data_IF_856226892081
#
_entry.id   IF_856226892081
#
_cell.length_a   1.000
_cell.length_b   1.000
_cell.length_c   1.000
_cell.angle_alpha   90.00
_cell.angle_beta   90.00
_cell.angle_gamma   90.00
#
_symmetry.space_group_name_H-M   'P 1'
#
loop_
_entity.id
_entity.type
_entity.pdbx_description
1 polymer ?
#
# COMPACT_ATOMS: atom_id res chain seq x y z
N UNK A 1 -3.45 -25.06 -13.23
CA UNK A 1 -2.27 -24.56 -12.18
C UNK A 1 -1.06 -25.96 -12.61
N UNK A 2 0.00 -26.27 -12.81
CA UNK A 2 0.98 -27.63 -12.88
C UNK A 2 0.94 -28.15 -11.24
N UNK A 3 0.94 -29.89 -10.87
CA UNK A 3 1.14 -30.13 -9.84
C UNK A 3 2.70 -29.89 -9.94
N UNK A 4 3.52 -30.28 -10.94
CA UNK A 4 5.12 -30.08 -10.71
C UNK A 4 6.08 -28.88 -10.29
N UNK A 5 4.72 -27.87 -9.76
CA UNK A 5 5.16 -26.52 -9.42
C UNK A 5 4.99 -25.11 -10.77
N UNK A 6 5.20 -23.99 -10.13
CA UNK A 6 5.21 -22.97 -10.72
C UNK A 6 5.60 -22.97 -12.20
N UNK A 7 5.12 -23.08 -13.17
CA UNK A 7 5.43 -22.58 -14.09
C UNK A 7 6.60 -21.24 -14.81
N UNK A 8 7.47 -21.66 -15.43
CA UNK A 8 8.52 -20.85 -15.92
C UNK A 8 7.61 -19.74 -17.07
N UNK A 9 8.39 -18.82 -17.61
CA UNK A 9 7.49 -17.73 -18.49
C UNK A 9 8.21 -18.29 -19.68
N UNK A 10 9.42 -19.05 -19.99
CA UNK A 10 10.10 -19.76 -20.98
C UNK A 10 8.75 -21.28 -21.01
N UNK A 11 8.66 -21.94 -20.42
CA UNK A 11 7.55 -23.16 -20.01
C UNK A 11 6.08 -22.56 -20.20
N UNK A 12 5.63 -21.85 -20.08
CA UNK A 12 4.30 -20.95 -20.92
C UNK A 12 4.11 -20.57 -22.13
N UNK A 13 5.59 -19.99 -22.50
CA UNK A 13 5.25 -19.37 -24.30
C UNK A 13 5.36 -20.43 -24.93
N UNK A 14 6.15 -21.61 -24.59
CA UNK A 14 6.13 -22.99 -25.36
C UNK A 14 4.72 -23.53 -25.13
N UNK A 15 3.61 -23.76 -24.27
CA UNK A 15 2.20 -23.91 -24.14
C UNK A 15 1.51 -23.50 -25.05
N UNK A 16 1.97 -22.31 -25.45
CA UNK A 16 1.36 -20.94 -26.62
C UNK A 16 0.44 -20.33 -25.13
N UNK A 17 0.51 -19.07 -25.75
CA UNK A 17 -0.90 -18.00 -24.90
C UNK A 17 -2.63 -18.69 -24.59
N UNK A 18 -2.73 -18.92 -23.36
CA UNK A 18 -3.85 -19.31 -22.74
C UNK A 18 -5.28 -18.30 -24.15
N UNK A 19 -6.03 -19.39 -24.86
CA UNK A 19 -6.98 -18.84 -25.47
C UNK A 19 -7.93 -17.73 -24.58
N UNK A 20 -7.95 -16.83 -25.10
CA UNK A 20 -8.89 -16.29 -23.92
C UNK A 20 -9.73 -16.78 -23.58
N UNK A 21 -10.07 -17.27 -22.53
CA UNK A 21 -11.77 -17.71 -21.70
C UNK A 21 -12.58 -16.24 -22.43
N UNK A 22 -13.65 -17.18 -22.71
CA UNK A 22 -14.51 -16.69 -23.84
C UNK A 22 -15.46 -15.52 -22.70
N UNK A 23 -15.25 -14.07 -22.82
CA UNK A 23 -15.64 -13.16 -21.86
C UNK A 23 -16.84 -12.77 -21.61
N UNK A 24 -18.01 -13.80 -22.20
CA UNK A 24 -19.32 -13.83 -22.23
C UNK A 24 -20.11 -14.49 -21.41
N UNK A 25 -18.81 -15.62 -20.30
CA UNK A 25 -18.95 -16.80 -19.04
C UNK A 25 -18.83 -15.77 -17.92
N UNK A 26 -18.11 -14.62 -18.21
CA UNK A 26 -17.39 -13.86 -17.55
C UNK A 26 -18.32 -12.64 -16.75
N UNK A 27 -19.49 -12.14 -17.59
CA UNK A 27 -20.23 -11.18 -17.57
C UNK A 27 -21.41 -11.20 -16.53
N UNK A 28 -21.66 -12.33 -15.98
CA UNK A 28 -22.79 -12.70 -15.15
C UNK A 28 -22.19 -13.03 -13.56
N UNK A 29 -21.05 -12.70 -13.26
CA UNK A 29 -20.24 -12.87 -11.80
C UNK A 29 -20.82 -12.73 -10.77
N UNK A 30 -21.78 -13.25 -10.57
CA UNK A 30 -22.21 -13.38 -9.24
C UNK A 30 -21.50 -13.37 -8.23
N UNK A 31 -21.75 -12.97 -6.81
CA UNK A 31 -20.67 -12.71 -5.63
C UNK A 31 -20.17 -13.76 -5.14
N UNK A 32 -20.01 -15.27 -6.44
CA UNK A 32 -19.88 -16.29 -5.31
C UNK A 32 -18.42 -16.25 -5.27
N UNK A 33 -17.94 -16.67 -4.59
CA UNK A 33 -15.76 -17.26 -4.57
C UNK A 33 -16.26 -18.05 -5.38
N UNK A 34 -14.73 -17.69 -6.37
CA UNK A 34 -14.69 -19.70 -6.83
C UNK A 34 -14.02 -20.39 -5.99
N UNK A 35 -13.88 -21.81 -6.77
CA UNK A 35 -13.89 -23.07 -6.64
C UNK A 35 -12.91 -22.92 -5.65
N UNK A 36 -13.02 -23.89 -4.17
CA UNK A 36 -11.79 -24.32 -3.64
C UNK A 36 -10.39 -24.93 -4.46
N UNK A 37 -9.34 -24.77 -4.24
CA UNK A 37 -8.01 -24.83 -5.07
C UNK A 37 -6.78 -24.27 -4.02
N UNK A 38 -5.72 -24.58 -4.97
CA UNK A 38 -4.51 -23.88 -4.44
C UNK A 38 -3.80 -23.04 -5.08
N UNK A 39 -2.99 -22.36 -4.42
CA UNK A 39 -1.83 -21.34 -5.59
C UNK A 39 -0.41 -21.19 -4.61
N UNK A 40 0.55 -21.07 -5.34
CA UNK A 40 1.76 -20.99 -4.84
C UNK A 40 2.03 -19.46 -4.55
N UNK A 41 3.18 -19.11 -3.60
CA UNK A 41 3.46 -17.98 -3.58
C UNK A 41 5.17 -17.50 -3.47
N UNK A 42 5.09 -16.40 -4.34
CA UNK A 42 6.54 -15.93 -4.29
C UNK A 42 6.79 -14.83 -2.93
N UNK A 43 8.27 -14.90 -2.61
CA UNK A 43 8.83 -14.47 -1.64
C UNK A 43 9.96 -13.32 -2.14
N UNK A 44 9.67 -12.49 -2.32
CA UNK A 44 10.18 -11.39 -2.68
C UNK A 44 11.40 -11.01 -1.03
N UNK A 45 12.52 -10.79 -1.99
CA UNK A 45 13.99 -10.15 -1.07
C UNK A 45 14.30 -8.77 -1.42
N UNK A 46 15.21 -8.51 -1.20
CA UNK A 46 16.06 -7.28 -1.98
C UNK A 46 17.31 -7.86 -2.10
N UNK A 47 17.95 -6.98 -3.41
CA UNK A 47 18.91 -7.84 -4.02
C UNK A 47 20.39 -7.10 -3.39
N UNK A 48 19.80 -5.80 -3.07
CA UNK A 48 21.04 -5.07 -3.08
C UNK A 48 21.27 -5.02 -1.21
N UNK A 49 22.08 -4.70 -0.65
CA UNK A 49 22.66 -4.37 0.53
C UNK A 49 22.56 -2.63 0.84
N UNK A 50 22.26 -1.82 -0.02
CA UNK A 50 22.33 -0.39 0.29
C UNK A 50 20.57 0.25 0.52
N UNK A 51 20.32 1.24 1.05
CA UNK A 51 19.40 1.87 1.11
C UNK A 51 19.28 2.99 -0.17
N UNK A 52 20.35 2.91 -1.24
CA UNK A 52 19.97 4.00 -2.51
C UNK A 52 19.87 3.15 -3.31
N UNK A 53 19.66 1.42 -3.47
CA UNK A 53 19.07 0.44 -4.55
C UNK A 53 18.18 -0.50 -4.11
N UNK A 54 17.23 0.05 -4.42
CA UNK A 54 15.74 -0.64 -3.73
C UNK A 54 15.42 -1.88 -4.67
N UNK A 55 16.49 -2.44 -4.86
CA UNK A 55 16.31 -3.38 -6.17
C UNK A 55 15.92 -4.61 -5.57
N UNK A 56 14.83 -5.43 -5.99
CA UNK A 56 14.26 -7.07 -5.50
C UNK A 56 14.21 -7.71 -6.24
N UNK A 57 14.19 -9.28 -5.83
CA UNK A 57 13.62 -9.99 -6.67
C UNK A 57 12.98 -11.36 -5.99
N UNK A 58 12.57 -12.49 -6.34
CA UNK A 58 11.62 -13.62 -5.53
C UNK A 58 12.11 -15.03 -5.97
N UNK A 59 11.93 -15.62 -4.96
CA UNK A 59 11.88 -17.32 -4.71
C UNK A 59 10.37 -17.92 -4.62
N UNK A 60 10.08 -18.58 -5.21
CA UNK A 60 9.24 -19.43 -5.24
C UNK A 60 9.09 -20.31 -3.87
N UNK A 61 8.33 -19.66 -2.87
CA UNK A 61 7.98 -20.41 -1.83
C UNK A 61 8.27 -22.45 -2.08
N UNK A 62 8.90 -22.58 -0.44
CA UNK A 62 8.95 -24.25 -0.47
C UNK A 62 8.32 -24.61 0.90
N UNK A 63 7.70 -25.29 0.53
CA UNK A 63 7.45 -26.00 1.95
C UNK A 63 8.25 -26.74 2.93
N UNK A 64 8.42 -26.76 3.73
CA UNK A 64 9.70 -26.68 4.84
C UNK A 64 9.82 -28.29 5.50
N UNK A 65 8.71 -28.85 5.05
CA UNK A 65 8.77 -30.77 5.27
C UNK A 65 9.23 -31.12 4.63
N UNK A 66 8.75 -30.71 2.88
CA UNK A 66 9.05 -31.80 1.94
C UNK A 66 10.59 -31.38 1.09
N UNK A 67 10.04 -29.78 1.06
CA UNK A 67 11.31 -29.43 0.36
C UNK A 67 10.80 -28.69 -0.90
N UNK A 68 9.52 -29.36 -1.29
CA UNK A 68 8.34 -29.29 -2.61
C UNK A 68 8.12 -27.73 -2.78
N UNK A 69 7.51 -27.39 -3.43
CA UNK A 69 6.82 -26.06 -3.97
C UNK A 69 5.51 -26.02 -2.78
N UNK A 70 5.71 -25.09 -1.65
CA UNK A 70 4.54 -24.60 -1.03
C UNK A 70 2.77 -24.05 -2.03
N UNK A 71 1.94 -25.25 -1.77
CA UNK A 71 0.76 -25.01 -2.00
C UNK A 71 -0.09 -24.31 -1.11
N UNK A 72 -0.73 -23.05 -1.57
CA UNK A 72 -1.36 -22.23 -0.59
C UNK A 72 -2.80 -22.57 -1.04
N UNK A 73 -3.40 -23.40 -0.11
CA UNK A 73 -5.03 -23.45 -0.64
C UNK A 73 -5.90 -22.48 0.46
N UNK A 74 -6.87 -22.46 -0.85
CA UNK A 74 -8.25 -21.57 -0.58
C UNK A 74 -8.74 -21.21 -1.92
N UNK A 75 -9.26 -20.00 -2.12
CA UNK A 75 -9.96 -19.72 -3.38
C UNK A 75 -9.68 -18.08 -4.18
N UNK A 76 -9.63 -18.31 -5.37
CA UNK A 76 -10.10 -16.76 -6.01
C UNK A 76 -11.02 -16.30 -5.70
N UNK A 77 -10.98 -15.16 -6.15
CA UNK A 77 -11.73 -14.15 -6.48
C UNK A 77 -11.41 -12.61 -7.27
N UNK A 78 -12.52 -11.98 -7.84
CA UNK A 78 -12.04 -10.71 -8.85
C UNK A 78 -13.08 -10.12 -9.20
N UNK A 79 -13.74 -8.98 -8.88
CA UNK A 79 -14.81 -8.09 -9.45
C UNK A 79 -14.82 -7.38 -10.63
N UNK A 80 -13.28 -7.79 -11.54
CA UNK A 80 -13.33 -7.15 -12.98
C UNK A 80 -12.74 -8.60 -13.88
N UNK A 81 -12.94 -8.65 -14.90
CA UNK A 81 -12.28 -9.51 -16.00
C UNK A 81 -10.68 -8.91 -16.41
N UNK A 82 -10.11 -8.03 -15.70
CA UNK A 82 -8.84 -7.73 -15.45
C UNK A 82 -8.20 -8.76 -14.50
N UNK A 83 -8.02 -9.84 -15.38
CA UNK A 83 -6.50 -10.71 -14.22
C UNK A 83 -5.97 -9.48 -13.46
N UNK A 84 -5.53 -8.59 -13.29
CA UNK A 84 -4.59 -8.34 -12.06
C UNK A 84 -5.37 -7.77 -10.93
N UNK A 85 -6.53 -7.61 -11.04
CA UNK A 85 -7.08 -7.36 -9.99
C UNK A 85 -7.42 -8.30 -8.98
N UNK A 86 -6.87 -9.73 -8.76
CA UNK A 86 -6.85 -11.22 -8.22
C UNK A 86 -6.81 -10.74 -6.76
N UNK A 87 -7.64 -11.51 -5.84
CA UNK A 87 -6.96 -11.63 -4.66
C UNK A 87 -7.64 -13.31 -4.08
N UNK A 88 -6.69 -13.83 -3.47
CA UNK A 88 -6.59 -15.04 -2.89
C UNK A 88 -6.64 -15.27 -1.66
N UNK A 89 -8.10 -16.02 -0.90
CA UNK A 89 -8.41 -15.83 0.41
C UNK A 89 -8.00 -17.35 0.95
N UNK A 90 -7.43 -17.37 2.23
CA UNK A 90 -6.80 -18.81 2.73
C UNK A 90 -6.94 -18.22 4.38
N UNK A 91 -7.00 -19.57 4.82
CA UNK A 91 -7.32 -19.61 6.01
C UNK A 91 -5.58 -19.73 6.90
N UNK A 92 -4.70 -19.57 5.95
CA UNK A 92 -3.20 -19.64 6.84
C UNK A 92 -3.05 -17.97 7.18
N UNK A 93 -2.67 -17.76 8.38
CA UNK A 93 -2.16 -16.30 8.84
C UNK A 93 -0.67 -15.69 8.18
N UNK A 94 -1.01 -14.14 7.29
CA UNK A 94 -0.13 -13.36 7.36
C UNK A 94 1.70 -14.16 7.80
N UNK A 95 1.41 -14.00 9.17
CA UNK A 95 2.79 -14.47 9.97
C UNK A 95 3.25 -16.20 9.48
N UNK A 96 2.17 -16.49 9.24
CA UNK A 96 2.74 -17.97 8.65
C UNK A 96 3.38 -18.42 7.71
N UNK A 97 2.57 -17.37 6.62
CA UNK A 97 3.21 -16.96 5.12
C UNK A 97 4.57 -16.41 5.48
N UNK A 98 5.02 -15.51 5.94
CA UNK A 98 5.88 -14.49 5.84
C UNK A 98 6.65 -15.66 6.56
N UNK A 99 6.87 -16.25 7.32
CA UNK A 99 8.05 -17.41 7.97
C UNK A 99 8.11 -18.45 7.09
N UNK A 100 7.15 -19.44 6.01
CA UNK A 100 7.36 -20.00 5.15
C UNK A 100 8.35 -19.32 3.89
N UNK A 101 7.79 -18.06 4.20
CA UNK A 101 8.81 -17.19 3.02
C UNK A 101 10.22 -16.95 3.56
N UNK A 102 10.64 -16.90 4.96
CA UNK A 102 11.42 -16.45 5.51
C UNK A 102 12.42 -18.28 5.40
N UNK A 103 11.99 -18.86 6.03
CA UNK A 103 12.80 -20.49 5.35
C UNK A 103 12.76 -20.88 4.58
N UNK A 104 12.11 -20.67 3.55
CA UNK A 104 12.10 -20.51 1.79
C UNK A 104 13.86 -19.93 1.17
N UNK A 105 13.63 -18.48 2.20
CA UNK A 105 15.00 -17.68 2.03
C UNK A 105 16.26 -17.62 2.25
N UNK A 106 16.15 -18.03 3.65
CA UNK A 106 17.22 -19.05 4.35
C UNK A 106 18.39 -20.36 4.03
N UNK A 107 16.95 -21.21 3.47
CA UNK A 107 17.39 -22.64 2.65
C UNK A 107 18.19 -22.00 1.43
N UNK A 108 17.90 -20.92 0.88
CA UNK A 108 18.57 -20.99 0.25
C UNK A 108 19.97 -19.80 -0.23
N UNK A 109 20.43 -19.69 1.26
CA UNK A 109 21.39 -18.72 1.80
C UNK A 109 21.37 -16.68 1.90
N UNK A 110 19.95 -16.40 1.30
CA UNK A 110 19.35 -15.25 1.60
C UNK A 110 19.07 -14.75 3.27
N UNK A 111 19.92 -14.04 3.94
CA UNK A 111 19.96 -13.72 4.83
C UNK A 111 19.53 -12.69 5.37
N UNK A 112 18.10 -12.41 4.26
CA UNK A 112 17.36 -11.36 4.67
C UNK A 112 16.18 -11.44 5.14
N UNK A 113 15.25 -10.46 5.75
CA UNK A 113 13.96 -10.63 5.58
C UNK A 113 13.20 -10.70 4.96
N UNK A 114 11.53 -11.63 4.43
CA UNK A 114 11.02 -11.22 2.98
C UNK A 114 10.57 -9.76 2.73
N UNK A 115 11.19 -9.25 2.04
CA UNK A 115 10.96 -8.16 1.70
C UNK A 115 9.17 -7.64 1.40
N UNK A 116 7.96 -8.64 0.51
CA UNK A 116 6.41 -9.04 0.14
C UNK A 116 6.36 -10.37 -0.20
N UNK A 117 5.25 -11.40 0.14
CA UNK A 117 5.31 -12.27 -0.33
C UNK A 117 3.44 -11.92 -1.00
N UNK A 118 3.17 -13.13 -2.04
CA UNK A 118 2.37 -12.55 -2.65
C UNK A 118 1.68 -14.21 -3.17
N UNK A 119 0.42 -13.71 -3.74
CA UNK A 119 0.05 -15.78 -4.06
C UNK A 119 0.41 -15.22 -6.21
N UNK A 120 0.55 -15.98 -6.39
CA UNK A 120 0.76 -16.63 -8.15
C UNK A 120 1.19 -17.68 -8.38
N UNK A 121 -0.01 -17.90 -9.65
CA UNK A 121 0.18 -19.53 -9.90
C UNK A 121 1.40 -20.00 -10.71
N UNK A 122 1.96 -19.05 -11.25
CA UNK A 122 3.06 -19.12 -12.50
C UNK A 122 4.02 -17.76 -12.43
N UNK A 123 5.12 -17.78 -13.46
CA UNK A 123 5.71 -16.42 -13.36
C UNK A 123 5.14 -15.65 -14.61
N UNK A 124 3.96 -15.91 -14.81
CA UNK A 124 3.28 -14.44 -15.49
C UNK A 124 2.57 -14.10 -14.96
N UNK A 125 1.97 -14.75 -13.56
CA UNK A 125 0.86 -13.68 -12.23
C UNK A 125 1.37 -12.68 -12.15
N UNK A 126 0.13 -11.96 -11.94
CA UNK A 126 0.48 -10.55 -10.91
C UNK A 126 0.72 -11.02 -9.11
N UNK A 127 1.25 -10.06 -8.44
CA UNK A 127 1.17 -10.06 -7.63
C UNK A 127 0.27 -9.75 -6.81
N UNK A 128 -0.54 -11.09 -6.51
CA UNK A 128 -1.28 -11.30 -5.74
C UNK A 128 -1.91 -11.14 -4.37
N UNK A 129 -2.55 -10.23 -3.62
CA UNK A 129 -2.40 -10.02 -2.32
C UNK A 129 -3.30 -11.29 -1.64
N UNK A 130 -2.78 -12.25 -0.68
CA UNK A 130 -3.69 -13.14 0.39
C UNK A 130 -4.08 -12.70 1.39
N UNK A 131 -5.55 -13.03 1.44
CA UNK A 131 -6.13 -12.20 2.00
C UNK A 131 -6.54 -13.53 3.11
N UNK A 132 -5.93 -13.46 4.62
CA UNK A 132 -6.25 -14.16 5.64
C UNK A 132 -7.49 -14.05 6.07
N UNK A 133 -8.23 -15.11 6.13
CA UNK A 133 -9.83 -15.44 6.22
C UNK A 133 -9.68 -15.34 8.01
N UNK A 134 -11.21 -14.91 8.41
CA UNK A 134 -11.18 -14.36 10.15
C UNK A 134 -11.88 -15.51 10.05
N UNK A 135 -11.36 -16.30 11.70
CA UNK A 135 -11.46 -17.21 12.61
C UNK A 135 -13.40 -17.01 12.77
N UNK A 136 -13.83 -17.82 12.93
CA UNK A 136 -15.16 -18.00 13.55
C UNK A 136 -14.93 -17.23 15.36
N UNK A 137 -16.00 -16.74 15.04
CA UNK A 137 -16.28 -16.25 17.17
C UNK A 137 -15.04 -15.19 17.22
N UNK A 138 -13.94 -14.56 16.27
CA UNK A 138 -13.09 -13.83 16.99
C UNK A 138 -13.82 -12.54 17.35
N UNK A 139 -13.29 -12.10 18.86
CA UNK A 139 -13.37 -11.01 19.45
C UNK A 139 -13.45 -9.60 18.91
N UNK A 140 -14.16 -8.83 19.94
CA UNK A 140 -13.61 -7.36 19.24
C UNK A 140 -13.16 -6.70 18.90
N UNK A 141 -11.70 -7.28 19.08
CA UNK A 141 -10.44 -6.26 18.87
C UNK A 141 -10.05 -6.50 17.86
N UNK A 142 -9.29 -4.82 16.93
CA UNK A 142 -9.11 -4.53 15.93
C UNK A 142 -7.94 -5.76 15.45
N UNK A 143 -8.24 -6.69 14.15
CA UNK A 143 -7.49 -7.36 14.05
C UNK A 143 -6.92 -7.60 12.55
N UNK A 144 -6.95 -6.63 11.61
CA UNK A 144 -6.36 -5.84 10.47
C UNK A 144 -6.35 -4.60 10.26
N UNK A 145 -5.40 -4.30 9.46
CA UNK A 145 -5.49 -2.41 8.22
C UNK A 145 -6.42 -2.27 7.08
N UNK A 146 -6.51 -1.71 6.76
CA UNK A 146 -7.26 -1.55 5.75
C UNK A 146 -7.20 -0.25 4.93
N UNK A 147 -6.00 -0.01 4.01
CA UNK A 147 -5.55 1.26 3.66
C UNK A 147 -6.54 1.61 2.55
N UNK A 148 -6.64 3.00 2.26
CA UNK A 148 -7.00 3.77 1.04
C UNK A 148 -6.15 5.10 1.02
N UNK A 149 -5.49 5.28 0.30
CA UNK A 149 -5.25 6.73 -0.38
C UNK A 149 -4.43 6.69 -1.78
N UNK A 150 -3.47 6.90 -1.90
CA UNK A 150 -2.27 7.58 -3.03
C UNK A 150 -1.47 6.63 -2.97
N UNK A 151 -0.16 6.95 -3.49
CA UNK A 151 0.81 7.17 -3.80
C UNK A 151 1.89 7.06 -2.23
N UNK A 152 1.42 8.05 -1.38
CA UNK A 152 1.87 7.65 -0.06
C UNK A 152 1.81 6.55 0.55
N UNK A 153 0.89 5.56 0.04
CA UNK A 153 0.10 4.88 1.01
C UNK A 153 0.25 2.86 0.06
N UNK A 154 0.59 3.06 -1.60
CA UNK A 154 -0.22 2.13 -2.45
C UNK A 154 1.60 1.20 -2.16
N UNK A 155 1.20 0.26 -2.06
CA UNK A 155 2.36 -0.94 -2.09
C UNK A 155 2.49 -1.82 -3.23
N UNK A 156 1.44 -2.15 -4.15
CA UNK A 156 1.19 -3.02 -5.53
C UNK A 156 0.23 -2.24 -6.80
N UNK A 157 -0.46 -1.53 -6.25
CA UNK A 157 -1.83 -1.72 -7.14
C UNK A 157 -1.86 -0.71 -8.26
N UNK A 158 -0.52 0.30 -8.37
CA UNK A 158 -0.54 0.64 -9.68
C UNK A 158 0.75 -0.33 -9.68
N UNK A 159 1.64 -0.71 -9.61
CA UNK A 159 2.67 -1.69 -10.34
C UNK A 159 2.04 -2.78 -10.68
N UNK A 160 1.28 -3.80 -10.27
CA UNK A 160 0.10 -4.36 -11.02
C UNK A 160 -0.84 -3.71 -12.43
N UNK A 161 -1.28 -3.05 -12.01
CA UNK A 161 -2.15 -2.32 -13.11
C UNK A 161 -1.20 -1.95 -14.23
N UNK A 162 0.13 -1.57 -14.43
CA UNK A 162 1.17 -0.83 -15.15
C UNK A 162 1.72 -1.95 -16.05
N UNK A 163 1.58 -3.39 -15.35
CA UNK A 163 2.38 -4.52 -15.99
C UNK A 163 4.16 -4.48 -15.56
N UNK A 164 3.98 -4.23 -14.04
CA UNK A 164 5.14 -4.24 -13.36
C UNK A 164 6.40 -3.11 -13.74
N UNK A 165 5.59 -1.79 -14.88
CA UNK A 165 6.27 -0.67 -15.10
C UNK A 165 6.34 0.78 -14.31
N UNK A 166 5.41 0.94 -13.87
CA UNK A 166 5.34 2.32 -12.94
C UNK A 166 4.96 1.41 -11.44
N UNK A 167 5.87 2.47 -10.33
CA UNK A 167 7.19 3.11 -10.66
C UNK A 167 8.20 1.74 -10.98
N UNK A 168 9.29 2.56 -11.84
CA UNK A 168 10.29 1.47 -12.53
C UNK A 168 10.95 0.44 -11.21
N UNK A 169 11.06 -0.66 -11.13
CA UNK A 169 11.71 -1.14 -10.16
C UNK A 169 13.16 -1.00 -9.99
N UNK A 170 13.78 -0.41 -11.25
CA UNK A 170 15.36 -0.72 -10.73
C UNK A 170 15.80 1.11 -10.00
N UNK A 171 14.81 1.98 -9.81
CA UNK A 171 14.97 2.90 -9.21
C UNK A 171 13.89 3.23 -7.88
N UNK A 172 12.47 2.23 -8.33
CA UNK A 172 11.59 2.56 -6.81
C UNK A 172 11.42 0.90 -5.82
N UNK A 173 11.24 1.03 -4.84
CA UNK A 173 11.18 -0.81 -3.83
C UNK A 173 10.02 -1.34 -4.65
N UNK A 174 9.94 -2.35 -5.26
CA UNK A 174 8.97 -3.16 -6.02
C UNK A 174 7.54 -2.40 -6.07
N UNK A 175 7.04 -1.24 -6.32
CA UNK A 175 5.71 -1.35 -6.53
C UNK A 175 5.36 0.02 -5.53
N UNK A 176 6.48 0.30 -4.95
CA UNK A 176 5.72 1.76 -3.67
C UNK A 176 6.57 3.09 -4.06
N UNK A 177 5.82 3.71 -4.19
CA UNK A 177 6.46 5.32 -4.62
C UNK A 177 7.65 5.38 -3.07
N UNK A 178 8.52 4.48 -3.08
CA UNK A 178 9.66 5.17 -2.18
C UNK A 178 10.59 4.14 -2.39
N UNK A 179 11.91 4.38 -1.63
CA UNK A 179 13.27 3.35 -2.06
C UNK A 179 12.80 2.28 -0.70
N UNK A 180 11.70 1.87 -0.04
CA UNK A 180 11.41 0.73 0.37
C UNK A 180 10.33 0.86 0.97
N UNK A 181 9.68 0.10 2.33
CA UNK A 181 8.22 0.13 2.82
C UNK A 181 7.69 1.17 3.15
N UNK A 182 6.30 1.51 2.68
CA UNK A 182 5.95 3.19 3.17
C UNK A 182 4.50 2.91 4.23
N UNK A 183 4.68 4.53 5.26
CA UNK A 183 4.37 4.39 6.54
C UNK A 183 3.13 3.49 6.93
N UNK A 184 1.73 3.04 6.25
CA UNK A 184 1.19 2.11 6.57
C UNK A 184 1.73 1.08 6.57
N UNK A 185 2.48 0.20 6.05
CA UNK A 185 3.61 -0.75 6.45
C UNK A 185 4.23 -0.84 7.52
N UNK A 186 5.03 0.33 7.64
CA UNK A 186 5.74 0.33 9.48
C UNK A 186 4.88 0.50 10.59
N UNK A 187 3.34 1.36 9.67
CA UNK A 187 2.29 0.74 10.77
C UNK A 187 1.46 -0.28 11.60
N UNK A 188 1.35 -1.27 10.12
CA UNK A 188 1.06 -2.58 10.35
C UNK A 188 1.85 -3.44 11.26
N UNK A 189 3.49 -3.07 11.08
CA UNK A 189 4.92 -4.21 11.61
C UNK A 189 4.46 -3.46 13.42
N UNK A 190 4.47 -2.02 12.99
CA UNK A 190 4.28 -1.80 14.65
C UNK A 190 3.16 -2.42 15.57
N UNK A 191 1.92 -2.48 15.03
CA UNK A 191 0.81 -3.23 16.02
C UNK A 191 0.97 -4.16 15.87
N UNK A 192 1.44 -5.01 15.08
CA UNK A 192 1.62 -7.00 14.87
C UNK A 192 -0.11 -7.20 14.24
N UNK A 193 -0.49 -6.15 13.16
CA UNK A 193 -1.37 -6.50 12.37
C UNK A 193 -1.49 -6.58 11.00
N UNK A 194 -1.93 -7.65 10.04
CA UNK A 194 -2.08 -7.79 8.66
C UNK A 194 -2.80 -6.16 7.96
N UNK A 195 -1.71 -6.23 6.88
CA UNK A 195 -2.61 -4.55 6.05
C UNK A 195 -3.11 -5.44 4.63
N UNK A 196 -3.95 -4.71 4.58
CA UNK A 196 -4.43 -5.01 2.91
C UNK A 196 -4.72 -3.61 2.40
N UNK A 197 -4.34 -3.05 1.10
CA UNK A 197 -3.87 -2.19 0.57
C UNK A 197 -5.00 -1.81 -0.56
N UNK A 198 -5.73 -0.90 -0.60
CA UNK A 198 -6.56 -0.38 -1.69
C UNK A 198 -6.20 1.19 -2.39
N UNK A 199 -5.26 1.54 -1.86
CA UNK A 199 -4.09 2.77 -1.77
C UNK A 199 -4.35 2.49 -3.63
N UNK A 200 -3.98 3.61 -4.46
CA UNK A 200 -3.65 4.05 -5.70
C UNK A 200 -2.46 4.53 -6.01
N UNK A 201 -1.15 4.59 -6.74
CA UNK A 201 -0.49 5.91 -6.95
C UNK A 201 -1.36 6.79 -7.78
N UNK A 202 -0.93 7.82 -7.12
CA UNK A 202 -1.65 8.88 -8.53
C UNK A 202 -3.12 9.04 -8.06
N UNK A 203 -4.09 8.67 -7.29
CA UNK A 203 -5.23 8.54 -6.96
C UNK A 203 -5.75 9.89 -6.19
N UNK A 204 -6.86 10.84 -6.79
CA UNK A 204 -7.59 11.32 -6.46
C UNK A 204 -9.07 11.00 -5.45
N UNK A 205 -9.47 11.96 -4.90
CA UNK A 205 -10.99 11.64 -4.44
C UNK A 205 -11.99 11.03 -5.73
N UNK A 206 -12.19 11.41 -7.08
CA UNK A 206 -12.72 10.70 -8.06
C UNK A 206 -11.72 10.44 -8.77
N UNK A 207 -12.76 9.68 -9.85
CA UNK A 207 -11.48 9.11 -10.94
C UNK A 207 -10.76 9.75 -11.93
N UNK A 208 -9.88 9.85 -12.10
CA UNK A 208 -8.86 11.32 -12.86
C UNK A 208 -8.92 10.72 -14.08
N UNK A 209 -8.30 12.00 -15.10
CA UNK A 209 -8.05 11.69 -16.40
C UNK A 209 -7.44 10.13 -16.91
N UNK A 210 -6.86 9.63 -16.30
CA UNK A 210 -6.29 8.22 -16.76
C UNK A 210 -6.99 6.83 -16.18
N UNK A 211 -7.89 7.16 -16.35
CA UNK A 211 -9.34 5.72 -15.59
C UNK A 211 -8.39 5.41 -14.12
N UNK A 212 -7.18 6.09 -13.36
CA UNK A 212 -7.29 5.96 -11.89
C UNK A 212 -8.11 6.03 -10.90
N UNK A 213 -8.29 5.24 -10.41
CA UNK A 213 -10.03 5.08 -9.34
C UNK A 213 -9.34 5.77 -8.09
N UNK A 214 -10.17 6.66 -8.06
CA UNK A 214 -10.09 7.41 -6.61
C UNK A 214 -10.74 6.99 -5.37
N UNK A 215 -10.71 7.64 -4.30
CA UNK A 215 -10.76 6.96 -3.01
C UNK A 215 -12.00 6.53 -3.01
N UNK A 216 -12.99 7.35 -3.57
CA UNK A 216 -14.63 6.43 -3.75
C UNK A 216 -14.85 5.43 -3.98
N UNK A 217 -14.04 5.03 -5.69
CA UNK A 217 -13.71 3.93 -5.92
C UNK A 217 -13.04 2.89 -5.25
N UNK A 218 -12.57 3.37 -4.43
CA UNK A 218 -10.97 1.78 -3.42
C UNK A 218 -12.25 1.68 -2.53
N UNK A 219 -13.19 2.41 -1.98
CA UNK A 219 -13.85 2.01 -1.24
C UNK A 219 -15.53 1.20 -1.88
N UNK A 220 -15.56 1.43 -2.79
CA UNK A 220 -16.81 0.13 -3.79
C UNK A 220 -15.62 -0.75 -4.00
N UNK A 221 -14.58 -0.37 -4.34
CA UNK A 221 -14.23 -1.92 -4.74
C UNK A 221 -14.08 -2.74 -3.53
N UNK A 222 -13.71 -2.48 -1.96
CA UNK A 222 -13.18 -3.26 -0.84
C UNK A 222 -14.72 -2.99 -0.56
N UNK A 223 -16.15 -2.66 -0.56
CA UNK A 223 -17.35 -3.38 -0.57
C UNK A 223 -17.62 -4.38 -1.27
N UNK A 224 -16.95 -4.92 -2.50
CA UNK A 224 -17.09 -6.15 -3.21
C UNK A 224 -16.42 -6.94 -2.76
N UNK A 225 -15.23 -6.64 -2.65
CA UNK A 225 -13.92 -7.87 -1.71
C UNK A 225 -14.42 -8.76 -0.78
N UNK A 226 -15.06 -7.60 0.25
CA UNK A 226 -15.62 -7.85 1.66
C UNK A 226 -16.39 -9.15 1.45
N UNK A 227 -17.64 -8.80 0.92
CA UNK A 227 -18.36 -9.69 0.64
C UNK A 227 -17.92 -11.65 0.43
N UNK A 228 -16.68 -11.68 0.12
CA UNK A 228 -15.90 -12.97 0.10
C UNK A 228 -15.29 -13.31 1.38
N UNK A 229 -14.85 -12.82 2.08
CA UNK A 229 -14.08 -12.65 3.12
C UNK A 229 -14.85 -13.40 4.62
N UNK A 230 -15.04 -14.72 4.83
CA UNK A 230 -15.56 -15.10 5.14
C UNK A 230 -15.73 -14.49 6.74
N UNK A 231 -16.67 -14.39 7.93
CA UNK A 231 -16.50 -13.75 9.33
C UNK A 231 -15.98 -12.67 9.35
N UNK A 232 -15.59 -11.89 8.00
CA UNK A 232 -15.41 -10.34 8.04
C UNK A 232 -16.02 -9.74 8.68
N UNK A 233 -15.82 -8.69 10.32
CA UNK A 233 -16.14 -7.93 10.41
C UNK A 233 -15.74 -5.96 10.52
N UNK A 234 -16.78 -5.82 9.62
CA UNK A 234 -15.53 -4.14 9.39
C UNK A 234 -15.19 -3.04 10.10
N UNK A 235 -16.47 -3.68 11.64
CA UNK A 235 -16.01 -3.05 12.74
C UNK A 235 -14.93 -3.48 13.78
N UNK A 236 -13.99 -4.16 13.68
CA UNK A 236 -13.15 -4.86 14.13
C UNK A 236 -11.79 -4.69 12.78
N UNK A 237 -12.22 -3.77 12.12
CA UNK A 237 -10.82 -2.93 11.23
C UNK A 237 -10.40 -1.62 11.53
N UNK A 238 -9.11 -1.46 11.49
CA UNK A 238 -8.60 -0.04 11.71
C UNK A 238 -8.13 0.32 9.92
N UNK A 239 -9.26 1.16 9.42
CA UNK A 239 -9.34 1.80 8.67
C UNK A 239 -8.34 3.08 8.45
N UNK A 240 -7.15 2.98 7.56
CA UNK A 240 -6.77 4.53 7.26
C UNK A 240 -6.63 5.02 6.02
N UNK A 241 -6.76 6.21 5.97
CA UNK A 241 -7.42 7.30 4.93
C UNK A 241 -6.24 8.40 4.82
N UNK A 242 -5.71 8.37 3.09
CA UNK A 242 -4.80 9.41 3.30
C UNK A 242 -5.06 9.75 1.98
N UNK A 243 -5.17 10.90 1.65
CA UNK A 243 -5.88 11.34 0.09
C UNK A 243 -5.80 12.84 -0.23
N UNK A 244 -6.07 13.24 -1.45
CA UNK A 244 -5.44 14.68 -1.23
C UNK A 244 -4.36 15.58 -2.21
N UNK A 245 -3.42 15.06 -1.93
CA UNK A 245 -2.18 15.33 -2.77
C UNK A 245 -2.32 15.46 -4.22
N UNK A 246 -2.46 14.31 -4.79
CA UNK A 246 -2.69 14.28 -6.34
C UNK A 246 -3.80 15.31 -6.81
N UNK A 247 -4.68 15.59 -5.89
CA UNK A 247 -5.76 16.71 -6.46
C UNK A 247 -5.53 17.68 -6.09
N UNK A 248 -4.46 18.51 -5.49
CA UNK A 248 -4.29 19.84 -4.93
C UNK A 248 -2.70 20.11 -5.97
N UNK A 249 -1.95 18.89 -5.75
CA UNK A 249 -0.65 18.62 -6.96
C UNK A 249 -0.91 18.92 -8.24
N UNK A 250 -1.77 18.03 -8.45
CA UNK A 250 -1.77 17.83 -10.00
C UNK A 250 -2.89 17.60 -10.84
N UNK A 251 -4.36 17.76 -10.02
CA UNK A 251 -5.77 17.87 -10.67
C UNK A 251 -6.22 19.70 -10.89
N UNK A 252 -5.71 20.61 -9.82
CA UNK A 252 -6.03 21.78 -9.91
C UNK A 252 -7.63 21.51 -9.02
N UNK A 253 -7.57 20.44 -8.51
CA UNK A 253 -9.39 20.53 -7.29
C UNK A 253 -8.88 21.28 -6.35
N UNK A 254 -9.92 22.32 -5.60
CA UNK A 254 -10.03 22.93 -4.84
C UNK A 254 -10.02 22.15 -3.60
N UNK A 255 -9.53 22.55 -2.23
CA UNK A 255 -10.11 21.75 -0.97
C UNK A 255 -11.27 21.79 -1.16
N UNK A 256 -12.47 22.10 -1.12
CA UNK A 256 -13.60 21.58 -0.91
C UNK A 256 -14.12 20.51 -1.56
N UNK A 257 -13.27 20.52 -2.98
CA UNK A 257 -13.77 19.26 -3.94
C UNK A 257 -13.20 18.32 -3.09
N UNK A 258 -11.83 18.39 -2.56
CA UNK A 258 -11.40 16.98 -1.94
C UNK A 258 -12.25 16.70 -0.82
N UNK A 259 -12.46 17.64 0.07
CA UNK A 259 -13.26 17.62 1.34
C UNK A 259 -14.33 16.37 1.20
N UNK A 260 -14.91 17.56 0.04
CA UNK A 260 -16.47 16.36 -0.67
C UNK A 260 -16.31 14.95 -1.16
N UNK A 261 -15.86 14.88 -2.35
CA UNK A 261 -15.35 13.35 -2.36
C UNK A 261 -14.96 12.68 -1.13
N UNK A 262 -13.74 13.16 0.01
CA UNK A 262 -13.42 12.25 0.93
C UNK A 262 -14.45 12.07 1.83
N UNK A 263 -15.71 13.29 2.66
CA UNK A 263 -17.31 12.73 3.22
C UNK A 263 -18.04 11.84 2.04
N UNK A 264 -17.97 11.76 0.83
CA UNK A 264 -18.33 10.74 0.07
C UNK A 264 -18.05 9.29 0.39
N UNK A 265 -16.36 9.14 0.22
CA UNK A 265 -15.92 7.71 0.76
C UNK A 265 -15.83 7.25 1.91
N UNK A 266 -15.67 8.23 3.13
CA UNK A 266 -15.81 7.96 4.93
C UNK A 266 -17.38 7.62 4.93
N UNK A 267 -18.44 8.12 4.35
CA UNK A 267 -19.68 7.99 4.87
C UNK A 267 -19.95 6.52 3.93
N UNK A 268 -19.62 6.01 2.91
CA UNK A 268 -19.74 4.96 2.38
C UNK A 268 -18.96 3.87 3.11
N UNK A 269 -17.86 4.17 3.40
CA UNK A 269 -16.94 3.41 4.71
C UNK A 269 -17.99 2.84 5.62
N UNK A 270 -18.26 3.91 6.68
CA UNK A 270 -19.00 3.67 7.73
C UNK A 270 -20.93 2.91 7.25
N UNK A 271 -21.17 3.27 6.79
CA UNK A 271 -22.34 2.70 6.37
C UNK A 271 -22.37 1.37 5.50
N UNK A 272 -20.61 0.91 5.27
CA UNK A 272 -20.89 -0.25 5.37
C UNK A 272 -20.66 -1.00 6.72
N UNK A 273 -20.20 -0.28 7.52
CA UNK A 273 -19.81 -1.16 9.15
C UNK A 273 -18.54 -0.93 9.76
N UNK A 274 -17.51 0.29 9.02
CA UNK A 274 -16.69 0.74 9.34
C UNK A 274 -16.52 1.32 10.66
N UNK A 275 -16.12 1.47 11.42
CA UNK A 275 -15.67 1.93 12.81
C UNK A 275 -14.77 2.54 14.08
N UNK A 276 -13.61 1.82 13.37
CA UNK A 276 -12.50 2.43 13.61
C UNK A 276 -11.51 2.94 12.25
N UNK A 277 -11.69 4.58 12.58
CA UNK A 277 -10.94 5.42 10.92
C UNK A 277 -9.40 6.07 11.72
N UNK A 278 -8.27 6.30 10.70
CA UNK A 278 -7.40 6.56 11.00
C UNK A 278 -7.25 7.80 9.87
N UNK A 279 -7.59 8.81 10.04
CA UNK A 279 -6.92 10.46 8.53
C UNK A 279 -5.81 10.32 9.13
N UNK A 280 -4.96 11.12 8.49
CA UNK A 280 -3.62 11.82 8.44
C UNK A 280 -4.19 13.04 7.45
N UNK A 281 -3.44 13.78 7.68
CA UNK A 281 -3.45 15.43 7.93
C UNK A 281 -2.44 15.17 6.59
N UNK A 282 -2.91 15.98 5.38
CA UNK A 282 -1.93 16.06 4.00
C UNK A 282 -0.63 16.78 4.64
N UNK A 283 0.69 16.21 4.45
CA UNK A 283 1.80 16.94 4.50
C UNK A 283 1.84 18.30 3.92
N UNK A 284 2.98 19.20 4.59
CA UNK A 284 3.00 20.24 3.25
C UNK A 284 3.74 20.24 2.29
N UNK A 285 3.33 19.10 1.30
CA UNK A 285 3.46 19.15 -0.41
C UNK A 285 4.00 20.35 -1.18
N UNK A 286 4.24 21.51 -0.49
CA UNK A 286 4.35 22.45 -1.29
C UNK A 286 6.48 22.70 -1.23
N UNK A 287 6.95 21.58 0.18
CA UNK A 287 7.91 21.72 0.15
C UNK A 287 8.66 20.54 -0.66
N UNK A 288 8.08 19.54 -1.54
CA UNK A 288 8.25 18.44 -2.58
C UNK A 288 9.81 19.05 -3.28
N UNK A 289 10.50 18.61 -3.84
CA UNK A 289 11.34 19.56 -4.47
C UNK A 289 10.86 19.74 -6.34
N UNK A 290 9.81 18.79 -6.15
CA UNK A 290 9.48 19.32 -7.69
C UNK A 290 8.97 20.80 -7.63
N UNK A 291 8.47 21.46 -6.74
CA UNK A 291 8.63 23.01 -6.55
C UNK A 291 9.94 23.88 -6.72
N UNK A 292 10.97 23.00 -6.74
CA UNK A 292 11.74 24.41 -7.60
C UNK A 292 11.99 23.96 -9.19
N UNK A 293 11.22 22.99 -9.65
CA UNK A 293 11.03 23.50 -11.00
C UNK A 293 10.01 23.73 -11.59
N UNK A 294 8.77 23.63 -10.67
CA UNK A 294 7.17 24.07 -10.68
C UNK A 294 7.12 25.37 -10.30
N UNK A 295 6.13 25.89 -10.49
CA UNK A 295 5.24 27.08 -9.52
C UNK A 295 4.60 26.86 -9.08
N UNK A 296 4.20 27.60 -8.43
CA UNK A 296 2.62 27.16 -7.25
C UNK A 296 2.61 27.11 -5.96
N UNK A 297 4.16 26.71 -5.33
CA UNK A 297 3.94 26.45 -3.94
C UNK A 297 3.51 26.80 -3.25
N UNK A 298 3.24 28.21 -2.96
CA UNK A 298 2.25 29.16 -2.04
C UNK A 298 0.84 28.93 -2.31
N UNK A 299 0.30 28.71 -3.50
CA UNK A 299 -0.60 28.42 -4.01
C UNK A 299 -1.05 27.37 -2.94
N UNK A 300 -0.06 25.57 -3.01
CA UNK A 300 -0.76 24.70 -2.41
C UNK A 300 -0.59 24.32 -1.15
N UNK A 301 0.29 25.39 -0.35
CA UNK A 301 0.61 25.80 0.99
C UNK A 301 -0.49 25.95 1.30
N UNK A 302 -1.28 27.27 0.64
CA UNK A 302 -2.19 27.59 1.48
C UNK A 302 -3.62 26.28 1.08
N UNK A 303 -3.39 25.68 0.21
CA UNK A 303 -4.65 24.66 -0.20
C UNK A 303 -4.65 23.55 1.08
N UNK A 304 -3.22 23.79 1.37
CA UNK A 304 -3.14 22.38 2.28
C UNK A 304 -3.52 22.76 3.70
N UNK A 305 -3.09 23.83 4.33
CA UNK A 305 -3.66 24.36 5.52
C UNK A 305 -5.39 24.41 5.24
N UNK A 306 -5.81 24.50 4.61
CA UNK A 306 -7.59 24.90 4.29
C UNK A 306 -7.84 23.27 4.28
N UNK A 307 -7.43 22.62 3.35
CA UNK A 307 -7.81 21.00 3.95
C UNK A 307 -7.53 20.29 4.57
N UNK A 308 -6.65 20.98 5.66
CA UNK A 308 -6.42 20.37 6.55
C UNK A 308 -7.28 20.60 8.16
N UNK A 309 -8.19 21.78 7.95
CA UNK A 309 -8.52 22.86 8.68
C UNK A 309 -9.98 22.00 8.47
N UNK A 310 -10.51 21.69 7.36
CA UNK A 310 -12.01 21.31 6.96
C UNK A 310 -11.66 19.35 7.09
N UNK A 311 -10.94 18.90 6.94
CA UNK A 311 -10.21 17.75 7.61
C UNK A 311 -10.50 17.30 8.78
N UNK A 312 -10.73 17.70 9.82
CA UNK A 312 -10.84 18.06 11.04
C UNK A 312 -12.10 18.39 11.20
N UNK A 313 -12.91 19.29 10.66
CA UNK A 313 -14.69 19.40 10.76
C UNK A 313 -15.20 18.19 10.31
N UNK A 314 -14.58 17.68 8.98
CA UNK A 314 -15.30 16.77 8.73
C UNK A 314 -15.30 15.38 9.52
N UNK A 315 -14.13 14.96 10.04
CA UNK A 315 -13.82 13.74 10.80
C UNK A 315 -14.93 14.07 12.07
N UNK A 316 -14.43 15.56 12.80
CA UNK A 316 -15.52 15.95 14.05
C UNK A 316 -17.20 15.36 13.80
N UNK A 317 -17.73 15.90 12.35
CA UNK A 317 -18.82 15.68 12.07
C UNK A 317 -19.24 14.46 11.66
N UNK A 318 -18.63 13.48 11.13
CA UNK A 318 -18.50 12.18 11.43
C UNK A 318 -19.06 11.41 12.18
N UNK A 319 -17.74 11.54 13.04
CA UNK A 319 -18.07 10.58 14.77
C UNK A 319 -19.46 11.27 15.23
N UNK A 320 -19.86 13.05 15.25
CA UNK A 320 -21.05 13.33 15.98
C UNK A 320 -22.55 12.61 15.27
N UNK A 321 -22.35 12.73 13.64
CA UNK A 321 -23.39 12.15 13.38
C UNK A 321 -23.35 10.50 13.07
N UNK A 322 -22.62 9.36 13.21
CA UNK A 322 -22.74 8.14 13.26
C UNK A 322 -22.32 7.25 14.36
N UNK A 323 -21.74 8.03 15.44
CA UNK A 323 -20.63 7.52 16.26
C UNK A 323 -20.31 6.73 16.19
N UNK A 324 -19.22 6.82 15.48
CA UNK A 324 -18.14 6.10 15.18
C UNK A 324 -16.85 6.66 15.76
N UNK A 325 -15.78 6.03 15.94
CA UNK A 325 -14.12 6.11 16.42
C UNK A 325 -13.22 6.92 15.14
N UNK A 326 -13.05 7.98 14.92
CA UNK A 326 -12.43 8.75 13.86
C UNK A 326 -11.11 9.28 14.94
N UNK A 327 -10.07 9.15 14.09
CA UNK A 327 -9.01 9.55 14.82
C UNK A 327 -8.00 10.42 13.69
N UNK A 328 -7.73 11.60 14.10
CA UNK A 328 -7.13 12.37 12.71
C UNK A 328 -5.23 12.47 13.66
N UNK A 329 -4.61 11.97 12.81
CA UNK A 329 -3.21 12.16 12.82
C UNK A 329 -2.66 13.21 12.36
N UNK A 330 -1.96 14.48 13.21
CA UNK A 330 -0.95 15.11 12.25
C UNK A 330 0.28 15.43 11.98
N UNK A 331 0.36 14.58 10.51
CA UNK A 331 1.38 14.69 9.52
C UNK A 331 2.17 15.79 8.93
N UNK A 332 1.16 16.66 8.79
CA UNK A 332 1.48 18.29 8.82
C UNK A 332 2.59 18.79 9.55
N UNK A 333 2.35 18.69 10.78
CA UNK A 333 3.07 19.23 12.01
C UNK A 333 4.39 18.53 12.33
N UNK A 334 4.00 17.02 11.65
CA UNK A 334 5.23 16.09 11.80
C UNK A 334 6.43 16.30 10.80
N UNK A 335 5.96 16.57 9.68
CA UNK A 335 6.73 16.53 8.43
C UNK A 335 7.15 18.59 8.89
N UNK A 336 6.56 19.32 9.15
CA UNK A 336 7.01 20.34 9.18
C UNK A 336 8.08 20.37 10.58
N UNK A 337 8.30 19.65 11.16
CA UNK A 337 9.32 19.50 12.52
C UNK A 337 10.21 18.54 12.03
N UNK A 338 10.31 17.34 11.09
CA UNK A 338 11.39 17.11 10.00
C UNK A 338 11.74 18.10 9.58
N UNK A 339 10.97 19.08 8.49
CA UNK A 339 12.44 19.75 7.81
C UNK A 339 12.81 20.66 8.72
N UNK A 340 12.46 21.32 9.78
CA UNK A 340 13.06 22.52 10.41
C UNK A 340 13.95 21.80 11.73
N UNK A 341 14.02 20.95 12.37
CA UNK A 341 14.49 20.08 12.72
C UNK A 341 15.37 18.94 12.40
N UNK A 342 16.10 19.04 11.28
CA UNK A 342 16.44 17.28 10.58
C UNK A 342 17.41 16.39 11.49
N UNK A 343 17.93 17.19 12.10
CA UNK A 343 19.00 16.62 13.17
C UNK A 343 18.01 15.72 13.85
N UNK A 344 16.98 15.89 14.62
CA UNK A 344 16.22 15.57 15.64
C UNK A 344 15.94 13.92 15.15
N UNK A 345 15.87 14.10 13.69
CA UNK A 345 15.71 12.56 13.24
C UNK A 345 16.76 12.02 12.39
N UNK A 346 17.69 12.56 12.43
CA UNK A 346 18.89 11.59 11.53
C UNK A 346 19.09 11.83 10.02
N UNK A 347 18.71 13.35 9.78
CA UNK A 347 18.15 13.66 7.86
C UNK A 347 19.17 14.67 7.76
N UNK A 348 19.92 14.83 7.02
CA UNK A 348 20.46 15.90 6.78
C UNK A 348 20.36 16.53 4.98
N UNK A 349 19.49 16.26 4.66
CA UNK A 349 18.66 16.78 3.44
C UNK A 349 17.76 17.26 3.19
N UNK A 350 16.96 18.21 3.55
CA UNK A 350 15.25 18.36 3.58
C UNK A 350 14.85 18.97 1.90
N UNK A 351 16.12 19.74 1.13
CA UNK A 351 15.36 19.95 -0.13
C UNK A 351 15.74 19.23 -1.27
N UNK A 352 16.47 18.56 -1.60
CA UNK A 352 16.58 17.61 -2.66
C UNK A 352 16.00 16.44 -2.57
N UNK A 353 15.38 15.65 -3.85
CA UNK A 353 15.66 14.37 -4.29
C UNK A 353 17.26 13.39 -3.99
N UNK A 354 17.11 12.76 -3.61
CA UNK A 354 17.62 11.44 -3.70
C UNK A 354 18.07 10.82 -5.01
N UNK A 355 17.14 10.32 -5.74
CA UNK A 355 17.38 10.35 -7.23
C UNK A 355 17.52 11.75 -7.73
N UNK A 356 18.84 11.63 -9.04
CA UNK A 356 18.91 13.09 -10.01
C UNK A 356 17.58 13.15 -10.89
N UNK A 357 16.48 13.23 -10.34
CA UNK A 357 15.35 14.07 -11.17
C UNK A 357 15.70 15.29 -11.36
N UNK A 358 15.76 16.19 -12.17
CA UNK A 358 15.70 17.42 -12.75
C UNK A 358 14.37 18.01 -13.50
N UNK A 359 13.75 17.22 -13.87
CA UNK A 359 12.60 17.68 -14.82
C UNK A 359 11.10 17.34 -14.29
N UNK A 360 10.10 18.16 -14.31
CA UNK A 360 8.67 17.64 -13.77
C UNK A 360 7.81 16.85 -14.90
N UNK A 361 8.39 15.62 -15.02
CA UNK A 361 7.74 14.74 -15.80
C UNK A 361 7.25 13.23 -15.61
N UNK A 362 5.89 12.56 -15.36
CA UNK A 362 5.18 11.52 -15.04
C UNK A 362 6.52 10.44 -16.15
N UNK A 363 7.04 10.66 -16.97
CA UNK A 363 7.87 9.73 -17.51
C UNK A 363 8.65 9.36 -16.97
N UNK A 364 9.52 10.64 -15.30
CA UNK A 364 10.58 9.78 -14.82
C UNK A 364 10.01 8.49 -14.09
N UNK A 365 9.31 8.43 -13.32
CA UNK A 365 8.42 6.89 -13.00
C UNK A 365 8.74 5.69 -13.57
N UNK A 366 8.24 5.45 -15.01
CA UNK A 366 8.40 4.87 -15.75
C UNK A 366 10.43 4.48 -16.09
N UNK A 367 11.08 5.33 -15.84
CA UNK A 367 12.65 5.19 -16.40
C UNK A 367 13.43 4.35 -15.06
N UNK A 368 14.48 4.24 -15.87
CA UNK A 368 15.50 3.99 -14.49
C UNK A 368 15.70 5.44 -14.48
N UNK A 369 16.25 5.54 -13.09
CA UNK A 369 17.33 7.13 -12.21
C UNK A 369 18.10 6.29 -11.86
N UNK A 370 19.66 7.23 -11.20
CA UNK A 370 20.61 7.38 -10.26
C UNK A 370 20.13 8.06 -9.35
N UNK A 371 21.12 7.48 -8.14
CA UNK A 371 21.03 8.22 -7.10
C UNK A 371 22.02 9.56 -7.29
N UNK A 372 21.80 10.79 -6.75
CA UNK A 372 22.60 11.95 -7.05
C UNK A 372 23.83 11.29 -6.21
N UNK A 373 24.87 12.24 -6.34
CA UNK A 373 26.64 11.80 -6.15
C UNK A 373 26.30 12.44 -4.93
N UNK A 374 25.72 13.57 -4.10
CA UNK A 374 25.27 13.37 -2.80
C UNK A 374 24.61 12.31 -2.12
N UNK A 375 24.03 11.54 -2.58
CA UNK A 375 23.32 10.75 -1.90
C UNK A 375 23.59 9.16 -1.71
N UNK A 376 24.63 9.40 -0.83
CA UNK A 376 25.08 7.87 -0.20
C UNK A 376 24.53 7.09 1.21
N UNK A 377 23.80 8.05 1.16
CA UNK A 377 22.72 7.27 2.53
C UNK A 377 21.40 7.75 1.88
N UNK A 378 20.28 6.90 1.46
CA UNK A 378 19.31 7.45 1.16
C UNK A 378 18.32 7.70 2.70
N UNK A 379 18.72 7.47 3.42
CA UNK A 379 17.93 7.31 5.02
C UNK A 379 18.33 9.25 5.48
N UNK A 380 19.40 10.19 5.10
CA UNK A 380 19.38 11.25 5.33
C UNK A 380 18.86 12.28 4.71
N UNK A 381 18.11 11.33 3.53
CA UNK A 381 17.06 12.92 2.64
C UNK A 381 16.28 12.21 3.15
N UNK A 382 15.32 13.30 2.83
CA UNK A 382 13.76 13.62 3.26
C UNK A 382 13.10 12.82 2.10
N UNK A 383 13.38 13.19 0.67
CA UNK A 383 12.78 12.95 -0.40
C UNK A 383 13.54 12.28 -1.29
N UNK A 384 12.78 11.02 -1.69
CA UNK A 384 13.64 9.96 -2.38
C UNK A 384 13.22 10.53 -4.01
N UNK A 385 12.35 10.89 -4.53
CA UNK A 385 11.81 11.24 -5.72
C UNK A 385 11.64 12.72 -5.42
N UNK A 386 11.02 13.23 -7.17
CA UNK A 386 10.81 14.98 -6.79
C UNK A 386 9.22 15.25 -5.56
N UNK A 387 8.95 14.30 -5.43
CA UNK A 387 7.61 14.66 -4.63
C UNK A 387 7.81 13.16 -3.60
N UNK A 388 8.23 11.88 -3.68
CA UNK A 388 7.90 11.39 -2.41
C UNK A 388 8.69 11.24 -1.35
N UNK A 389 8.51 11.00 -0.43
CA UNK A 389 9.68 10.93 0.84
C UNK A 389 10.21 9.50 0.56
N UNK A 390 11.21 9.37 1.47
CA UNK A 390 12.39 8.26 1.51
C UNK A 390 11.39 7.34 2.38
N UNK A 391 12.10 6.05 2.57
CA UNK A 391 11.80 5.07 3.64
C UNK A 391 11.71 5.75 4.74
N UNK A 392 12.81 6.17 5.07
CA UNK A 392 13.53 6.78 6.69
C UNK A 392 11.91 7.50 6.63
N UNK A 393 11.55 8.50 5.91
CA UNK A 393 10.92 9.22 6.60
C UNK A 393 9.44 8.70 6.36
N UNK A 394 8.97 7.67 5.80
CA UNK A 394 7.76 7.17 6.26
C UNK A 394 7.83 5.90 7.32
N UNK A 395 9.24 5.52 7.72
CA UNK A 395 9.28 5.05 9.22
C UNK A 395 8.68 5.68 9.85
N UNK A 396 9.57 7.07 10.40
CA UNK A 396 9.63 8.32 11.04
C UNK A 396 7.52 8.26 11.34
N UNK A 397 7.46 8.75 10.41
CA UNK A 397 5.48 8.91 9.77
C UNK A 397 4.82 7.28 10.59
N UNK A 398 4.74 6.23 10.43
CA UNK A 398 4.56 4.91 10.65
C UNK A 398 4.76 4.48 12.18
N UNK A 399 5.93 5.06 12.38
CA UNK A 399 5.88 4.96 14.03
C UNK A 399 5.15 6.35 14.58
N UNK A 400 5.55 7.10 14.34
CA UNK A 400 4.73 8.35 15.35
C UNK A 400 3.23 8.02 15.35
N UNK A 401 2.53 7.55 13.96
CA UNK A 401 1.27 7.23 14.15
C UNK A 401 0.95 6.00 15.04
N UNK A 402 1.89 5.02 15.21
CA UNK A 402 1.88 3.29 15.77
C UNK A 402 1.64 4.36 17.45
N UNK A 403 2.32 5.51 17.51
CA UNK A 403 2.64 5.78 19.03
C UNK A 403 2.01 6.81 19.57
N UNK A 404 1.04 7.08 18.80
CA UNK A 404 -0.37 8.16 19.00
C UNK A 404 -1.44 7.37 18.91
N UNK A 405 -1.68 6.07 18.47
CA UNK A 405 -3.00 5.30 18.35
C UNK A 405 -2.83 5.01 19.98
N UNK A 406 -1.39 4.46 20.06
CA UNK A 406 -1.39 3.56 21.81
C UNK A 406 -1.61 4.61 22.95
N UNK A 407 -1.29 6.07 22.88
CA UNK A 407 -1.41 7.11 23.94
C UNK A 407 -2.65 7.45 24.16
N UNK A 408 -3.63 7.11 23.12
CA UNK A 408 -4.96 7.57 23.66
C UNK A 408 -5.84 6.54 24.11
N UNK A 409 -5.43 5.71 24.54
CA UNK A 409 -6.01 4.47 25.16
C UNK A 409 -7.12 3.86 24.60
N UNK A 410 -6.77 3.93 23.25
CA UNK A 410 -7.76 2.59 22.20
C UNK A 410 -6.79 1.11 22.48
N UNK A 411 -8.20 0.18 23.29
CA UNK A 411 -7.12 -1.00 23.48
C UNK A 411 -7.08 -1.72 22.49
N UNK A 412 -5.64 -1.27 22.07
CA UNK A 412 -5.40 -1.95 20.69
C UNK A 412 -4.86 -3.43 21.86
N UNK A 413 -4.27 -4.24 20.88
CA UNK A 413 -4.03 -5.82 21.26
C UNK A 413 -2.80 -5.65 21.88
N UNK A 414 -2.74 -5.91 23.71
CA UNK A 414 -1.30 -5.58 24.02
C UNK A 414 0.14 -5.73 23.70
N UNK A 415 1.20 -5.08 22.53
CA UNK A 415 2.06 -5.76 22.03
C UNK A 415 2.59 -6.53 23.26
N UNK A 416 2.77 -7.87 22.95
CA UNK A 416 3.99 -8.40 23.14
C UNK A 416 5.31 -8.38 23.58
N UNK A 417 5.89 -7.89 24.07
CA UNK A 417 7.00 -6.97 24.49
C UNK A 417 7.93 -8.89 24.23
N UNK A 418 8.47 -8.58 23.10
CA UNK A 418 9.62 -9.47 22.66
C UNK A 418 10.74 -9.62 23.80
N UNK A 419 11.15 -10.29 24.52
CA UNK A 419 12.46 -10.58 25.56
C UNK A 419 13.19 -11.26 24.25
#
# INVERSE_FOLDING_TARGET
MSPAGPLSRAQLLKQGLPKTANSAARLSAAATPGPATYTYLRCYYRTGSGNTQPTTDYAWALDPSSGDYYRLNGHWWSSSILDWKNMFYSDVSQDALRAICQSTLTGKGINQAPAMVFAADNAMSFNYTVWSNDAAGQGSGINKIIAFGDSLSDNQNVYNASQWTLPNRNSWYIGHFSNGPVWVEYLASRLQLPLYNWAIGGAGVSTQKLVIPGVVQQVQSWQQYMQQAPNYNPATTLFTVLIGGNDLVNYGSTPNQVIAGEQQALTSLINAGARNILLLKLPDVSHAPVYQIKGGAATVAAQVVDYNQQLDALAASLQQQYGVNIRVFDSYALFNDLLTNPAKYQVSNTTQSCLNINTDSALNYMQSQSPRSNCGNADSFVFWDTLHPTTHTHQLLGNAVADFLNASGSALPALKKRR
#
